data_IF_745378862911
#
_entry.id   IF_745378862911
#
_cell.length_a   1.000
_cell.length_b   1.000
_cell.length_c   1.000
_cell.angle_alpha   90.00
_cell.angle_beta   90.00
_cell.angle_gamma   90.00
#
_symmetry.space_group_name_H-M   'P 1'
#
loop_
_entity.id
_entity.type
_entity.pdbx_description
1 polymer ?
#
# COMPACT_ATOMS: atom_id res chain seq x y z
N UNK A 1 -21.46 -8.62 3.60
CA UNK A 1 -21.72 -10.14 4.05
C UNK A 1 -22.61 -9.91 5.68
N UNK A 2 -23.68 -10.20 6.09
CA UNK A 2 -24.33 -9.98 7.19
C UNK A 2 -23.71 -9.58 8.06
N UNK A 3 -24.13 -8.77 9.13
CA UNK A 3 -23.39 -8.04 10.42
C UNK A 3 -22.62 -9.34 11.03
N UNK A 4 -23.64 -10.15 11.40
CA UNK A 4 -23.40 -11.58 12.55
C UNK A 4 -22.25 -12.52 12.09
N UNK A 5 -22.39 -12.47 10.58
CA UNK A 5 -21.12 -13.29 9.98
C UNK A 5 -20.29 -12.57 10.25
N UNK A 6 -19.68 -11.57 10.57
CA UNK A 6 -18.66 -10.90 10.55
C UNK A 6 -18.13 -10.46 12.03
N UNK A 7 -19.30 -10.51 12.63
CA UNK A 7 -18.93 -9.96 14.48
C UNK A 7 -17.62 -11.15 14.45
N UNK A 8 -16.66 -10.38 15.38
CA UNK A 8 -15.50 -11.51 15.79
C UNK A 8 -14.62 -11.48 15.06
N UNK A 9 -14.66 -11.15 13.71
CA UNK A 9 -13.76 -11.42 12.52
C UNK A 9 -12.28 -10.82 12.91
N UNK A 10 -11.35 -11.03 13.15
CA UNK A 10 -10.28 -10.68 12.85
C UNK A 10 -8.78 -10.54 11.44
N UNK A 11 -8.26 -9.91 10.96
CA UNK A 11 -7.53 -10.24 10.42
C UNK A 11 -6.29 -9.06 10.26
N UNK A 12 -5.57 -9.06 9.42
CA UNK A 12 -4.22 -8.52 8.83
C UNK A 12 -4.29 -7.78 7.53
N UNK A 13 -3.64 -6.38 8.00
CA UNK A 13 -3.97 -5.22 6.50
C UNK A 13 -3.23 -4.56 6.50
N UNK A 14 -2.73 -4.08 5.27
CA UNK A 14 -1.48 -3.73 4.76
C UNK A 14 -1.95 -2.19 3.60
N UNK A 15 -2.97 -2.19 3.39
CA UNK A 15 -3.62 -1.43 2.11
C UNK A 15 -4.79 -0.95 2.80
N UNK A 16 -4.76 0.23 3.04
CA UNK A 16 -5.68 1.03 4.03
C UNK A 16 -6.99 1.25 2.60
N UNK A 17 -6.85 1.33 1.68
CA UNK A 17 -7.57 1.49 0.35
C UNK A 17 -8.83 0.26 0.52
N UNK A 18 -8.11 -1.00 0.67
CA UNK A 18 -8.95 -2.23 1.00
C UNK A 18 -9.24 -2.65 2.12
N UNK A 19 -8.65 -2.03 2.71
CA UNK A 19 -8.83 -3.05 4.42
C UNK A 19 -9.75 -2.01 4.98
N UNK A 20 -9.87 -0.92 4.76
CA UNK A 20 -10.74 -0.30 5.78
C UNK A 20 -12.02 0.73 4.75
N UNK A 21 -13.51 0.77 5.60
CA UNK A 21 -14.23 1.90 5.16
C UNK A 21 -13.64 2.98 4.40
N UNK A 22 -14.23 3.50 3.82
CA UNK A 22 -13.39 4.69 2.71
C UNK A 22 -13.41 6.07 3.75
N UNK A 23 -14.32 5.74 4.79
CA UNK A 23 -14.30 7.44 5.48
C UNK A 23 -13.39 7.22 6.21
N UNK A 24 -12.80 6.11 6.75
CA UNK A 24 -12.19 5.94 7.93
C UNK A 24 -10.96 5.51 7.73
N UNK A 25 -10.37 6.13 6.34
CA UNK A 25 -8.99 6.31 5.68
C UNK A 25 -8.37 7.70 5.92
N UNK A 26 -7.62 7.74 6.52
CA UNK A 26 -6.68 8.80 6.76
C UNK A 26 -5.86 9.04 5.29
N UNK A 27 -6.19 10.00 5.10
CA UNK A 27 -5.19 10.81 3.86
C UNK A 27 -4.12 12.29 4.20
N UNK A 28 -3.38 11.97 3.08
CA UNK A 28 -2.36 12.47 3.40
C UNK A 28 -1.00 12.23 4.12
N UNK A 29 -1.12 10.95 4.63
CA UNK A 29 -0.07 10.34 5.45
C UNK A 29 1.55 10.16 4.65
N UNK A 30 1.84 10.14 3.70
CA UNK A 30 2.99 10.34 2.68
C UNK A 30 3.09 11.06 1.89
N UNK A 31 3.96 11.81 1.26
CA UNK A 31 4.09 12.57 -0.09
C UNK A 31 3.64 12.14 -0.87
N UNK A 32 4.14 10.74 -1.31
CA UNK A 32 3.74 9.83 -2.44
C UNK A 32 2.00 9.97 -2.59
N UNK A 33 1.09 10.09 -1.58
CA UNK A 33 -0.21 9.60 -1.85
C UNK A 33 -0.72 11.19 -2.16
N UNK A 34 -0.08 12.37 -1.64
CA UNK A 34 -0.19 13.76 -2.18
C UNK A 34 0.18 13.94 -3.34
N UNK A 35 1.19 13.63 -3.81
CA UNK A 35 1.23 13.41 -5.30
C UNK A 35 0.25 13.09 -6.36
N UNK A 36 0.01 11.78 -5.38
CA UNK A 36 -1.16 10.78 -6.57
C UNK A 36 -2.32 11.77 -6.55
N UNK A 37 -2.35 12.41 -5.58
CA UNK A 37 -3.66 12.64 -5.14
C UNK A 37 -3.47 13.93 -6.26
N UNK A 38 -2.93 14.71 -6.10
CA UNK A 38 -2.51 15.83 -7.37
C UNK A 38 -2.60 15.80 -8.57
N UNK A 39 -2.00 14.48 -8.84
CA UNK A 39 -2.05 14.07 -10.40
C UNK A 39 -3.02 13.64 -11.01
N UNK A 40 -3.67 13.16 -10.07
CA UNK A 40 -5.13 12.03 -10.50
C UNK A 40 -6.47 13.27 -10.11
N UNK A 41 -6.58 14.40 -9.37
CA UNK A 41 -7.51 14.98 -9.38
C UNK A 41 -8.55 15.57 -10.20
N UNK A 42 -8.53 15.39 -11.44
CA UNK A 42 -9.39 15.91 -11.90
C UNK A 42 -10.15 15.00 -13.14
N UNK A 43 -9.72 13.41 -13.02
CA UNK A 43 -9.78 11.96 -13.63
C UNK A 43 -10.30 11.55 -13.07
N UNK A 44 -10.92 11.58 -11.66
CA UNK A 44 -11.74 10.33 -10.38
C UNK A 44 -10.61 9.77 -9.95
N UNK A 45 -11.46 9.14 -8.62
CA UNK A 45 -10.47 8.22 -8.09
C UNK A 45 -9.92 6.95 -8.32
N UNK A 46 -10.91 6.37 -9.77
CA UNK A 46 -10.38 5.16 -10.51
C UNK A 46 -8.74 5.27 -11.03
N UNK A 47 -8.34 6.43 -11.06
CA UNK A 47 -7.50 6.68 -12.16
C UNK A 47 -6.06 6.64 -10.37
N UNK A 48 -6.24 7.13 -9.50
CA UNK A 48 -5.32 7.00 -8.09
C UNK A 48 -4.54 5.44 -8.11
N UNK A 49 -5.47 4.44 -8.19
CA UNK A 49 -4.66 3.26 -8.40
C UNK A 49 -3.42 2.73 -8.93
N UNK A 50 -3.44 3.56 -10.15
CA UNK A 50 -2.18 3.02 -11.12
C UNK A 50 -0.89 4.14 -10.33
N UNK A 51 -1.06 5.29 -9.30
CA UNK A 51 0.12 5.60 -9.01
C UNK A 51 1.51 4.47 -8.54
N UNK A 52 0.44 3.90 -7.15
CA UNK A 52 1.77 2.58 -7.05
C UNK A 52 2.87 2.28 -8.13
N UNK A 53 2.48 1.52 -8.92
CA UNK A 53 3.04 0.86 -10.13
C UNK A 53 3.43 1.75 -11.02
N UNK A 54 3.14 2.83 -11.04
CA UNK A 54 4.07 3.93 -11.74
C UNK A 54 4.60 4.63 -11.36
N UNK A 55 4.98 4.86 -9.92
CA UNK A 55 5.81 5.35 -9.07
C UNK A 55 7.07 4.48 -8.70
N UNK A 56 6.55 3.19 -8.78
CA UNK A 56 7.44 1.84 -8.65
C UNK A 56 8.51 1.66 -9.22
N UNK A 57 7.55 1.82 -10.46
CA UNK A 57 8.30 1.65 -11.99
C UNK A 57 9.70 3.08 -12.04
N UNK A 58 9.01 3.81 -12.30
CA UNK A 58 10.25 5.29 -12.04
C UNK A 58 11.06 5.23 -11.13
N UNK A 59 10.93 4.47 -9.90
CA UNK A 59 11.83 4.54 -8.76
C UNK A 59 12.86 3.26 -8.96
N UNK A 60 12.09 2.23 -9.66
CA UNK A 60 13.24 0.92 -9.71
C UNK A 60 13.89 1.40 -11.20
N UNK A 61 13.34 1.72 -12.18
CA UNK A 61 14.36 2.34 -13.60
C UNK A 61 15.03 3.39 -13.13
N UNK A 62 15.04 3.60 -12.22
CA UNK A 62 16.04 5.07 -11.67
C UNK A 62 17.45 4.32 -11.08
N UNK A 63 16.90 2.67 -10.44
CA UNK A 63 18.23 1.79 -9.76
C UNK A 63 18.68 0.87 -10.88
N UNK A 64 18.62 1.04 -12.28
CA UNK A 64 18.50 -0.11 -12.99
C UNK A 64 19.59 -0.11 -13.68
N UNK A 65 20.57 -0.52 -13.62
CA UNK A 65 21.86 -0.91 -14.29
C UNK A 65 21.87 -0.43 -15.95
N UNK A 66 20.38 -1.24 -16.74
CA UNK A 66 20.02 -1.40 -18.19
C UNK A 66 18.41 -1.05 -18.31
N UNK A 67 17.96 -0.79 -19.63
CA UNK A 67 17.19 -0.76 -19.63
C UNK A 67 16.89 -2.02 -20.02
N UNK A 68 16.34 -3.15 -19.07
CA UNK A 68 15.95 -4.73 -19.83
C UNK A 68 15.38 -5.25 -18.90
N UNK A 69 14.74 -6.22 -18.98
CA UNK A 69 13.72 -6.69 -18.06
C UNK A 69 15.02 -7.41 -16.55
N UNK A 70 15.60 -7.91 -16.74
CA UNK A 70 16.90 -7.87 -15.99
C UNK A 70 17.54 -6.70 -14.97
N UNK A 71 17.88 -5.73 -15.97
CA UNK A 71 17.92 -4.09 -15.62
C UNK A 71 16.72 -3.31 -14.27
N UNK A 72 15.47 -4.11 -14.56
CA UNK A 72 14.35 -3.59 -13.98
C UNK A 72 14.57 -4.51 -12.14
N UNK A 73 14.33 -5.58 -12.61
CA UNK A 73 14.54 -6.53 -11.80
C UNK A 73 15.61 -6.00 -10.84
N UNK A 74 16.87 -5.84 -11.19
CA UNK A 74 17.92 -5.57 -10.27
C UNK A 74 17.73 -4.29 -9.50
N UNK A 75 17.37 -3.27 -10.21
CA UNK A 75 16.63 -1.82 -9.92
C UNK A 75 15.93 -2.17 -8.70
N UNK A 76 14.73 -2.88 -9.16
CA UNK A 76 13.95 -2.71 -7.83
C UNK A 76 14.14 -3.81 -7.14
N UNK A 77 14.98 -4.70 -6.79
CA UNK A 77 15.86 -5.41 -5.71
C UNK A 77 16.93 -4.22 -5.22
N UNK A 78 17.26 -3.50 -5.61
CA UNK A 78 18.16 -2.41 -4.94
C UNK A 78 17.27 -1.18 -4.14
N UNK A 79 15.70 -1.19 -4.21
CA UNK A 79 15.14 -0.28 -3.75
C UNK A 79 15.20 -0.42 -2.02
N UNK A 80 15.66 -1.43 -1.33
CA UNK A 80 15.65 -1.94 -0.18
C UNK A 80 14.02 -1.08 0.21
N UNK A 81 14.59 0.04 1.49
CA UNK A 81 13.85 0.75 2.16
C UNK A 81 13.04 1.81 1.62
N UNK A 82 13.63 2.39 0.13
CA UNK A 82 13.60 3.79 -0.14
C UNK A 82 12.66 3.98 -0.95
N UNK A 83 11.33 3.47 -1.71
CA UNK A 83 10.68 3.45 -1.97
C UNK A 83 9.46 3.62 -0.64
N UNK A 84 8.26 4.37 -1.09
CA UNK A 84 7.40 5.44 -0.26
C UNK A 84 6.22 5.09 -0.83
N UNK A 85 5.55 4.04 -0.76
CA UNK A 85 4.13 3.74 -1.45
C UNK A 85 3.09 4.09 -1.19
N UNK A 86 2.45 4.96 -2.02
CA UNK A 86 0.80 5.77 -1.78
C UNK A 86 0.11 5.09 -1.23
N UNK A 87 0.27 3.38 -1.32
CA UNK A 87 -0.69 2.50 -0.43
C UNK A 87 -0.40 1.84 0.52
N UNK A 88 0.46 1.53 1.02
CA UNK A 88 1.29 0.80 2.23
C UNK A 88 1.62 1.67 2.88
N UNK A 89 2.17 0.64 4.55
CA UNK A 89 2.35 1.58 5.79
C UNK A 89 4.04 1.51 5.83
N UNK A 90 4.56 0.78 4.53
CA UNK A 90 6.12 0.71 4.90
C UNK A 90 6.69 -0.32 3.60
N UNK A 91 7.45 -0.08 2.78
CA UNK A 91 7.96 -1.16 2.04
C UNK A 91 9.67 -1.44 2.10
N UNK A 92 9.63 -2.64 1.81
CA UNK A 92 10.75 -3.51 1.79
C UNK A 92 11.01 -4.26 -0.04
N UNK A 93 11.56 -3.87 -0.93
CA UNK A 93 12.45 -4.55 -1.33
C UNK A 93 13.91 -5.47 -1.77
N UNK A 94 13.81 -6.71 -2.14
CA UNK A 94 15.29 -7.02 -2.30
C UNK A 94 15.48 -8.33 -2.96
N UNK A 95 16.45 -9.49 -3.56
CA UNK A 95 16.45 -10.34 -4.04
C UNK A 95 15.70 -11.84 -3.26
N UNK A 96 15.02 -11.79 -3.83
CA UNK A 96 13.49 -12.88 -3.64
C UNK A 96 12.56 -11.91 -2.77
N UNK A 97 12.70 -11.13 -2.73
CA UNK A 97 11.54 -9.88 -2.09
C UNK A 97 10.78 -9.01 -2.56
N UNK A 98 9.37 -9.27 -3.66
CA UNK A 98 9.11 -8.47 -4.32
C UNK A 98 7.40 -8.12 -4.02
N UNK A 99 7.11 -8.61 -3.33
CA UNK A 99 5.61 -8.13 -2.17
C UNK A 99 5.48 -6.66 -1.83
N UNK A 100 6.72 -6.23 -2.02
CA UNK A 100 7.09 -4.70 -1.30
C UNK A 100 6.07 -4.87 0.64
N UNK A 101 4.90 -4.71 0.37
CA UNK A 101 4.40 -4.47 1.83
C UNK A 101 5.22 -5.01 3.15
N UNK A 102 5.91 -4.28 4.17
CA UNK A 102 6.57 -4.69 5.19
C UNK A 102 6.60 -4.65 6.16
N UNK A 103 4.83 -3.99 6.65
CA UNK A 103 4.14 -3.67 7.68
C UNK A 103 3.30 -3.96 7.64
N UNK A 104 2.21 -4.63 8.30
CA UNK A 104 0.82 -5.11 8.79
C UNK A 104 -0.20 -4.25 9.88
N UNK A 105 -1.17 -4.38 10.01
CA UNK A 105 -1.97 -3.65 11.19
C UNK A 105 -2.38 -4.86 11.14
N UNK A 106 -3.37 -5.31 12.72
CA UNK A 106 -4.46 -5.77 12.56
C UNK A 106 -5.73 -5.08 12.62
N UNK A 107 -6.65 -5.90 12.29
CA UNK A 107 -7.91 -5.37 12.01
C UNK A 107 -9.21 -6.39 12.71
N UNK A 108 -10.32 -5.38 12.93
CA UNK A 108 -11.37 -6.53 13.26
C UNK A 108 -12.35 -5.73 13.07
N UNK A 109 -13.64 -6.44 12.71
CA UNK A 109 -15.11 -6.12 11.97
C UNK A 109 -15.38 -5.42 13.37
N UNK A 110 -16.28 -3.93 13.44
CA UNK A 110 -16.43 -3.43 14.32
C UNK A 110 -18.30 -3.03 13.91
N UNK A 111 -18.82 -3.86 14.55
CA UNK A 111 -20.63 -4.35 14.10
C UNK A 111 -21.52 -2.77 14.23
N UNK A 112 -21.22 -2.18 15.02
CA UNK A 112 -21.50 -0.31 15.09
C UNK A 112 -21.47 0.37 13.82
N UNK A 113 -20.58 0.09 13.09
CA UNK A 113 -20.25 0.87 11.70
C UNK A 113 -20.47 -0.13 10.70
N UNK A 114 -20.72 -1.29 10.67
CA UNK A 114 -20.55 -2.63 9.87
C UNK A 114 -19.42 -2.61 8.97
N UNK A 115 -18.54 -2.27 9.50
CA UNK A 115 -16.65 -1.97 8.67
C UNK A 115 -15.80 -2.91 9.31
N UNK A 116 -14.50 -2.90 8.82
CA UNK A 116 -13.40 -2.90 9.50
C UNK A 116 -12.73 -1.75 10.05
N UNK A 117 -11.87 -1.92 11.15
CA UNK A 117 -11.05 -1.09 11.43
C UNK A 117 -9.62 -1.44 11.89
N UNK A 118 -8.75 -0.53 11.99
CA UNK A 118 -7.32 -1.43 12.27
C UNK A 118 -7.74 -1.24 14.06
N UNK A 119 -6.75 -2.01 14.62
CA UNK A 119 -7.04 -1.93 16.09
C UNK A 119 -6.03 -1.57 17.00
N UNK A 120 -4.46 -1.78 16.06
CA UNK A 120 -3.43 -1.77 16.72
C UNK A 120 -2.45 -1.14 15.76
N UNK A 121 -0.89 -0.44 16.27
CA UNK A 121 -0.23 -0.58 15.47
C UNK A 121 0.52 -0.81 14.52
N UNK A 122 1.23 -0.82 13.33
CA UNK A 122 1.89 -1.53 12.77
C UNK A 122 2.70 -2.32 13.17
N UNK A 123 3.28 -3.85 12.89
CA UNK A 123 4.15 -4.76 12.89
C UNK A 123 4.53 -5.10 11.76
N UNK A 124 6.13 -5.62 11.77
CA UNK A 124 6.84 -5.86 10.56
C UNK A 124 6.51 -7.71 10.11
N UNK A 125 6.25 -7.45 8.70
CA UNK A 125 6.26 -8.69 8.54
C UNK A 125 7.69 -9.13 7.90
N UNK A 126 8.20 -10.43 7.94
CA UNK A 126 9.40 -10.86 8.17
C UNK A 126 9.92 -10.93 6.58
#
# INVERSE_FOLDING_TARGET
APVAQLTGSVGTGWLPASDLYYKEIAHGVNPAEDLCYAITKRNGDEVKRYCDGLFFLAAALQKAPEFTAAGLRAGAEALGTSYNSPWTFATRFGPGRYDGARQVRPLAFVPACSCYRYTGPPVEVP
#
